data_IF_025645508468
#
_entry.id   IF_025645508468
#
_cell.length_a   1.000
_cell.length_b   1.000
_cell.length_c   1.000
_cell.angle_alpha   90.00
_cell.angle_beta   90.00
_cell.angle_gamma   90.00
#
_symmetry.space_group_name_H-M   'P 1'
#
loop_
_entity.id
_entity.type
_entity.pdbx_description
1 polymer ?
#
# COMPACT_ATOMS: atom_id res chain seq x y z
N UNK A 1 -16.55 -11.44 15.20
CA UNK A 1 -17.35 -11.24 13.87
C UNK A 1 -16.33 -10.81 12.81
N UNK A 2 -16.13 -11.61 11.38
CA UNK A 2 -15.52 -11.01 10.75
C UNK A 2 -16.37 -10.91 9.14
N UNK A 3 -15.88 -10.42 7.63
CA UNK A 3 -16.34 -9.51 7.27
C UNK A 3 -15.75 -10.89 5.69
N UNK A 4 -16.55 -11.60 5.50
CA UNK A 4 -16.50 -12.72 4.10
C UNK A 4 -15.78 -11.70 2.93
N UNK A 5 -15.29 -12.26 2.25
CA UNK A 5 -14.87 -11.53 0.87
C UNK A 5 -14.61 -12.54 -0.38
N UNK A 6 -14.68 -12.23 -1.19
CA UNK A 6 -14.29 -12.85 -3.09
C UNK A 6 -13.43 -11.70 -3.32
N UNK A 7 -12.33 -12.13 -4.37
CA UNK A 7 -11.48 -11.50 -5.48
C UNK A 7 -12.16 -11.63 -6.47
N UNK A 8 -13.79 -12.43 -6.74
CA UNK A 8 -14.51 -12.78 -8.02
C UNK A 8 -15.63 -11.68 -7.72
N UNK A 9 -15.47 -11.24 -8.42
CA UNK A 9 -16.90 -10.24 -8.45
C UNK A 9 -18.37 -11.42 -9.10
N UNK A 10 -18.23 -12.29 -9.68
CA UNK A 10 -19.76 -13.05 -9.77
C UNK A 10 -19.87 -13.90 -8.30
N UNK A 11 -19.44 -14.45 -7.76
CA UNK A 11 -19.07 -14.44 -6.64
C UNK A 11 -20.08 -12.94 -5.34
N UNK A 12 -19.38 -11.95 -5.90
CA UNK A 12 -19.87 -11.07 -4.70
C UNK A 12 -21.78 -11.09 -5.26
N UNK A 13 -21.85 -10.59 -6.48
CA UNK A 13 -22.81 -10.51 -6.50
C UNK A 13 -24.45 -11.65 -6.68
N UNK A 14 -23.61 -12.86 -7.04
CA UNK A 14 -24.42 -13.94 -6.21
C UNK A 14 -24.90 -13.56 -4.78
N UNK A 15 -24.07 -13.57 -4.07
CA UNK A 15 -24.10 -12.99 -2.51
C UNK A 15 -25.31 -11.69 -2.03
N UNK A 16 -25.38 -10.72 -3.06
CA UNK A 16 -25.96 -8.99 -3.05
C UNK A 16 -27.20 -9.22 -2.49
N UNK A 17 -27.96 -10.34 -2.88
CA UNK A 17 -29.52 -9.95 -3.15
C UNK A 17 -30.23 -8.84 -3.92
N UNK A 18 -31.25 -8.68 -3.49
CA UNK A 18 -32.25 -8.33 -4.57
C UNK A 18 -32.07 -6.42 -4.61
N UNK A 19 -31.20 -6.27 -2.82
CA UNK A 19 -31.12 -4.65 -2.74
C UNK A 19 -30.12 -4.30 -1.44
N UNK A 20 -29.22 -5.53 -2.18
CA UNK A 20 -28.01 -5.32 -1.23
C UNK A 20 -26.95 -4.50 -2.11
N UNK A 21 -26.17 -4.23 -1.17
CA UNK A 21 -24.81 -3.46 -2.22
C UNK A 21 -23.42 -4.27 -2.33
N UNK A 22 -22.90 -4.01 -3.25
CA UNK A 22 -21.00 -4.53 -3.37
C UNK A 22 -20.23 -3.82 -2.53
N UNK A 23 -19.42 -4.25 -1.75
CA UNK A 23 -18.22 -3.74 -1.13
C UNK A 23 -17.11 -4.05 -2.21
N UNK A 24 -16.34 -2.69 -2.57
CA UNK A 24 -15.31 -3.23 -3.37
C UNK A 24 -14.14 -3.07 -2.65
N UNK A 25 -12.87 -3.56 -2.32
CA UNK A 25 -11.82 -3.48 -1.44
C UNK A 25 -11.21 -3.20 -2.30
N UNK A 26 -10.30 -1.49 -2.10
CA UNK A 26 -9.37 -1.61 -3.18
C UNK A 26 -8.30 -2.39 -2.36
N UNK A 27 -6.61 -3.17 -3.52
CA UNK A 27 -5.85 -3.53 -2.51
C UNK A 27 -5.13 -2.67 -1.63
N UNK A 28 -5.29 -1.16 -1.20
CA UNK A 28 -4.35 -0.70 -0.32
C UNK A 28 -5.28 -1.42 1.42
N UNK A 29 -6.68 -1.65 0.55
CA UNK A 29 -7.33 -2.10 2.02
C UNK A 29 -6.93 -3.71 2.71
N UNK A 30 -6.43 -4.63 1.78
CA UNK A 30 -5.55 -5.92 2.37
C UNK A 30 -3.87 -5.51 3.08
N UNK A 31 -3.70 -4.08 3.06
CA UNK A 31 -2.62 -3.56 3.18
C UNK A 31 -2.27 -2.63 4.37
N UNK A 32 -3.10 -2.44 4.84
CA UNK A 32 -3.76 -1.22 5.55
C UNK A 32 -3.28 -2.26 7.26
N UNK A 33 -2.45 -1.42 8.05
CA UNK A 33 -1.59 -2.15 9.49
C UNK A 33 -2.99 -2.59 10.56
N UNK A 34 -4.21 -1.65 10.63
CA UNK A 34 -5.27 -1.77 11.42
C UNK A 34 -6.69 -2.80 10.38
N UNK A 35 -6.41 -3.12 9.47
CA UNK A 35 -7.14 -3.98 8.57
C UNK A 35 -6.00 -5.68 8.62
N UNK A 36 -6.60 -6.54 9.61
CA UNK A 36 -6.20 -7.86 9.29
C UNK A 36 -7.21 -8.21 8.38
N UNK A 37 -6.36 -9.23 7.42
CA UNK A 37 -7.01 -10.18 6.32
C UNK A 37 -6.22 -11.04 6.30
N UNK A 38 -7.10 -12.50 5.67
CA UNK A 38 -6.01 -13.39 5.18
C UNK A 38 -6.92 -14.17 4.27
N UNK A 39 -6.28 -14.62 3.12
CA UNK A 39 -6.54 -15.74 1.59
C UNK A 39 -6.67 -17.29 2.68
N UNK A 40 -8.13 -17.53 2.66
CA UNK A 40 -8.29 -18.93 3.27
C UNK A 40 -9.18 -19.79 2.14
N UNK A 41 -8.98 -19.16 0.81
CA UNK A 41 -9.51 -20.04 -0.28
C UNK A 41 -9.10 -21.77 -0.25
N UNK A 42 -7.49 -21.65 -0.04
CA UNK A 42 -6.69 -22.72 0.23
C UNK A 42 -7.30 -24.14 1.00
N UNK A 43 -7.84 -23.12 2.55
CA UNK A 43 -8.65 -24.27 3.38
C UNK A 43 -10.21 -24.41 3.20
N UNK A 44 -10.94 -23.38 2.52
CA UNK A 44 -12.23 -23.65 2.82
C UNK A 44 -12.93 -24.57 1.57
N UNK A 45 -13.69 -25.03 2.37
CA UNK A 45 -14.76 -26.42 1.69
C UNK A 45 -15.13 -26.14 0.67
N UNK A 46 -15.49 -24.22 0.49
CA UNK A 46 -15.79 -23.73 -0.63
C UNK A 46 -15.12 -22.74 -1.65
N UNK A 47 -14.23 -23.81 -2.25
CA UNK A 47 -12.67 -23.42 -2.90
C UNK A 47 -13.04 -22.63 -3.98
N UNK A 48 -14.62 -22.58 -4.87
CA UNK A 48 -14.94 -21.79 -5.94
C UNK A 48 -14.97 -20.27 -5.74
N UNK A 49 -15.59 -19.88 -4.30
CA UNK A 49 -15.61 -18.51 -3.97
C UNK A 49 -14.66 -17.95 -3.55
N UNK A 50 -13.47 -18.47 -3.64
CA UNK A 50 -12.36 -17.87 -3.41
C UNK A 50 -11.56 -16.79 -2.27
N UNK A 51 -12.30 -17.71 -1.10
CA UNK A 51 -12.70 -16.55 0.24
C UNK A 51 -11.60 -16.13 1.03
N UNK A 52 -11.39 -14.75 1.26
CA UNK A 52 -10.71 -13.55 1.66
C UNK A 52 -11.30 -13.39 3.11
N UNK A 53 -10.85 -13.77 4.03
CA UNK A 53 -11.43 -13.12 5.46
C UNK A 53 -10.72 -11.67 5.98
N UNK A 54 -11.45 -10.29 5.88
CA UNK A 54 -11.37 -9.60 6.75
C UNK A 54 -11.95 -9.33 8.22
N UNK A 55 -10.93 -9.71 9.07
CA UNK A 55 -11.05 -9.26 10.72
C UNK A 55 -11.60 -8.30 11.29
N UNK A 56 -12.35 -7.94 11.87
CA UNK A 56 -12.69 -7.02 12.76
C UNK A 56 -12.15 -5.84 13.06
N UNK A 57 -11.73 -4.57 12.35
CA UNK A 57 -10.86 -3.80 12.69
C UNK A 57 -10.78 -3.28 14.54
N UNK A 58 -9.25 -4.10 14.63
CA UNK A 58 -9.08 -3.46 16.49
C UNK A 58 -9.01 -1.64 16.49
N UNK A 59 -9.97 -1.41 17.83
CA UNK A 59 -9.92 0.27 17.66
C UNK A 59 -9.08 -0.33 19.21
N UNK A 60 -7.83 0.83 18.58
CA UNK A 60 -6.69 1.31 19.82
C UNK A 60 -7.43 2.35 20.62
N UNK A 61 -7.48 1.67 21.92
CA UNK A 61 -8.06 2.83 23.10
C UNK A 61 -7.18 3.86 23.21
N UNK A 62 -5.96 3.71 23.07
CA UNK A 62 -5.07 4.93 23.59
C UNK A 62 -4.47 5.82 22.66
N UNK A 63 -4.87 5.88 21.37
CA UNK A 63 -4.15 6.55 20.06
C UNK A 63 -5.72 7.78 20.23
N UNK A 64 -4.88 8.82 20.06
CA UNK A 64 -5.72 10.29 19.55
C UNK A 64 -6.73 10.24 18.92
N UNK A 65 -8.16 10.29 18.73
CA UNK A 65 -9.30 10.03 18.02
C UNK A 65 -8.95 10.42 16.54
N UNK A 66 -8.33 11.85 16.37
CA UNK A 66 -7.90 12.17 15.29
C UNK A 66 -7.10 11.44 14.87
N UNK A 67 -5.69 11.16 15.09
CA UNK A 67 -4.75 10.43 14.72
C UNK A 67 -5.22 8.87 14.50
N UNK A 68 -6.26 8.12 14.71
CA UNK A 68 -6.71 7.23 14.60
C UNK A 68 -7.41 7.22 12.66
N UNK A 69 -8.11 8.64 12.91
CA UNK A 69 -8.87 9.14 11.41
C UNK A 69 -7.97 9.19 10.10
N UNK A 70 -6.74 9.79 10.96
CA UNK A 70 -5.90 10.31 10.20
C UNK A 70 -4.49 8.82 9.47
N UNK A 71 -4.99 7.86 10.03
CA UNK A 71 -3.31 6.87 10.18
C UNK A 71 -4.19 5.36 9.67
N UNK A 72 -5.73 5.10 10.44
CA UNK A 72 -5.84 4.07 10.22
C UNK A 72 -7.53 3.13 9.95
N UNK A 73 -8.37 4.75 9.37
CA UNK A 73 -9.33 4.28 9.14
C UNK A 73 -9.37 4.76 7.67
N UNK A 74 -10.63 4.01 6.85
CA UNK A 74 -10.82 3.51 5.34
C UNK A 74 -11.77 4.76 5.28
N UNK A 75 -11.97 5.09 4.18
CA UNK A 75 -13.11 5.88 3.12
C UNK A 75 -13.63 4.71 2.16
N UNK A 76 -15.25 5.30 1.83
CA UNK A 76 -16.06 4.95 1.73
C UNK A 76 -17.03 6.28 0.50
N UNK A 77 -16.83 5.20 -0.59
CA UNK A 77 -17.31 6.23 -1.80
C UNK A 77 -18.12 5.24 -2.64
N UNK A 78 -19.58 6.05 -3.53
CA UNK A 78 -20.13 5.23 -4.42
C UNK A 78 -18.77 4.87 -5.92
N UNK A 79 -18.53 4.06 -6.44
CA UNK A 79 -18.02 3.99 -7.06
C UNK A 79 -19.00 3.79 -8.43
N UNK A 80 -19.98 2.86 -8.53
CA UNK A 80 -21.07 2.91 -9.27
C UNK A 80 -22.22 2.83 -8.61
N UNK A 81 -23.57 2.98 -9.74
CA UNK A 81 -24.87 2.99 -8.93
C UNK A 81 -25.50 2.18 -10.29
N UNK A 82 -25.97 1.29 -10.45
CA UNK A 82 -27.24 0.86 -11.38
C UNK A 82 -29.12 0.91 -10.93
N UNK A 83 -29.76 0.76 -11.30
CA UNK A 83 -31.34 0.54 -11.14
C UNK A 83 -31.23 -1.03 -9.69
N UNK A 84 -30.06 -1.85 -10.05
CA UNK A 84 -30.62 -2.66 -8.88
C UNK A 84 -29.29 -2.95 -7.99
N UNK A 85 -28.17 -2.30 -7.87
CA UNK A 85 -26.89 -2.56 -7.91
C UNK A 85 -25.77 -1.26 -6.92
N UNK A 86 -25.80 -0.96 -6.23
CA UNK A 86 -24.56 -0.04 -5.65
C UNK A 86 -23.28 -0.69 -5.10
N UNK A 87 -21.98 -0.41 -5.90
CA UNK A 87 -21.14 -0.81 -5.11
C UNK A 87 -19.87 0.46 -4.86
N UNK A 88 -19.80 0.16 -3.48
CA UNK A 88 -19.14 0.84 -2.66
C UNK A 88 -17.51 0.51 -2.74
N UNK A 89 -16.21 1.82 -3.29
CA UNK A 89 -15.56 1.53 -3.17
C UNK A 89 -15.04 1.41 -1.71
N UNK A 90 -14.29 0.84 -0.84
CA UNK A 90 -13.50 0.74 0.61
C UNK A 90 -11.55 1.10 0.05
N UNK A 91 -11.58 1.97 0.49
CA UNK A 91 -10.39 2.73 0.37
C UNK A 91 -8.74 2.86 1.26
N UNK A 92 -8.02 2.79 1.92
CA UNK A 92 -7.21 3.35 3.18
C UNK A 92 -7.17 4.32 2.85
N UNK A 93 -7.09 5.26 4.53
CA UNK A 93 -7.43 6.87 4.40
C UNK A 93 -5.67 7.40 3.82
N UNK A 94 -4.48 6.86 4.11
CA UNK A 94 -3.93 6.95 4.05
C UNK A 94 -3.10 6.64 2.30
N UNK A 95 -3.71 5.62 1.36
CA UNK A 95 -3.89 5.42 -0.03
C UNK A 95 -4.49 6.71 -0.46
N UNK A 96 -5.61 7.14 -0.12
CA UNK A 96 -6.14 8.89 -0.74
C UNK A 96 -5.25 10.05 -0.13
N UNK A 97 -4.55 9.79 0.49
CA UNK A 97 -4.15 10.99 1.20
C UNK A 97 -2.79 11.66 0.08
N UNK A 98 -2.22 9.95 -0.45
CA UNK A 98 -1.10 10.39 -0.89
C UNK A 98 -1.06 10.09 -2.43
N UNK A 99 -2.24 9.55 -2.65
CA UNK A 99 -1.90 8.99 -4.42
C UNK A 99 -1.98 10.09 -5.12
N UNK A 100 -2.57 11.63 -4.85
CA UNK A 100 -2.14 12.35 -6.50
C UNK A 100 -0.50 13.37 -6.11
N UNK A 101 -0.44 12.58 -5.02
CA UNK A 101 1.55 13.35 -5.04
C UNK A 101 2.32 12.39 -5.31
N UNK A 102 1.41 11.15 -5.13
CA UNK A 102 2.28 9.95 -5.90
C UNK A 102 2.70 9.52 -7.01
N UNK A 103 1.41 10.15 -8.02
CA UNK A 103 0.81 10.16 -8.85
C UNK A 103 1.74 11.31 -9.75
N UNK A 104 1.84 12.64 -9.65
CA UNK A 104 2.76 13.85 -10.00
C UNK A 104 3.61 13.51 -9.84
N UNK A 105 4.60 13.03 -9.07
CA UNK A 105 6.00 12.96 -8.71
C UNK A 105 6.19 11.43 -9.90
N UNK A 106 5.43 10.55 -10.08
CA UNK A 106 5.85 9.72 -10.91
C UNK A 106 5.61 9.92 -12.58
N UNK A 107 5.08 10.99 -12.68
CA UNK A 107 4.47 11.47 -14.08
C UNK A 107 5.97 12.24 -14.14
N UNK A 108 6.39 13.08 -12.91
CA UNK A 108 8.05 13.86 -13.72
C UNK A 108 9.33 12.38 -13.88
N UNK A 109 9.00 11.54 -13.36
CA UNK A 109 9.91 10.61 -13.49
C UNK A 109 9.49 9.64 -15.18
N UNK A 110 8.33 9.72 -15.67
CA UNK A 110 8.11 9.13 -16.90
C UNK A 110 7.48 7.83 -16.37
N UNK A 111 7.04 7.94 -14.93
CA UNK A 111 6.37 6.59 -14.88
C UNK A 111 7.43 5.67 -14.26
N UNK A 112 8.63 5.83 -14.49
CA UNK A 112 9.92 4.59 -14.41
C UNK A 112 9.84 4.12 -12.67
N UNK A 113 9.50 5.07 -12.49
CA UNK A 113 9.78 4.71 -10.31
C UNK A 113 9.24 4.20 -9.93
N UNK A 114 9.39 2.97 -9.20
CA UNK A 114 7.46 2.45 -8.78
C UNK A 114 7.24 3.25 -7.22
N UNK A 115 5.98 3.34 -7.69
CA UNK A 115 5.04 4.16 -7.16
C UNK A 115 5.25 4.38 -5.15
N UNK A 116 4.75 2.43 -4.93
CA UNK A 116 5.02 2.57 -3.71
C UNK A 116 6.57 2.72 -2.76
N UNK A 117 7.90 3.03 -3.49
CA UNK A 117 8.93 4.46 -3.57
C UNK A 117 9.26 5.40 -3.00
N UNK A 118 7.82 5.65 -3.90
CA UNK A 118 7.72 7.57 -3.74
C UNK A 118 6.92 7.52 -2.79
N UNK A 119 6.11 7.01 -2.75
CA UNK A 119 4.96 6.99 -1.41
C UNK A 119 5.84 6.81 0.13
N UNK A 120 6.56 5.94 -0.34
CA UNK A 120 7.60 5.34 1.25
C UNK A 120 7.93 6.86 1.46
N UNK A 121 9.03 7.35 0.42
CA UNK A 121 9.67 8.89 0.90
C UNK A 121 9.08 10.00 1.40
N UNK A 122 7.54 9.91 0.75
CA UNK A 122 6.73 10.98 0.92
C UNK A 122 6.22 10.76 2.42
N UNK A 123 6.47 9.85 3.44
CA UNK A 123 6.15 9.89 4.17
C UNK A 123 7.24 10.07 5.63
N UNK A 124 8.60 10.05 4.64
CA UNK A 124 9.50 10.08 5.71
C UNK A 124 10.02 11.73 5.52
N UNK A 125 9.83 12.47 4.95
CA UNK A 125 10.15 13.85 4.53
C UNK A 125 9.28 14.97 5.49
N UNK A 126 9.95 15.95 5.94
CA UNK A 126 9.40 16.70 7.13
C UNK A 126 8.89 18.46 6.64
N UNK A 127 8.63 17.63 4.97
CA UNK A 127 7.73 19.05 4.19
C UNK A 127 6.59 19.84 5.28
N UNK A 128 6.51 20.94 5.53
CA UNK A 128 5.38 21.35 6.30
C UNK A 128 4.30 21.44 5.44
N UNK A 129 4.62 22.07 4.18
CA UNK A 129 3.63 22.16 2.89
C UNK A 129 3.29 21.06 2.01
N UNK A 130 2.29 21.01 1.26
CA UNK A 130 2.40 19.66 0.14
C UNK A 130 3.88 19.77 -1.02
N UNK A 131 3.79 20.98 -1.33
CA UNK A 131 4.75 21.32 -2.33
C UNK A 131 6.14 21.06 -1.75
N UNK A 132 6.62 21.26 -0.50
CA UNK A 132 7.82 21.48 0.05
C UNK A 132 7.63 19.51 0.09
N UNK A 133 6.89 18.90 0.44
CA UNK A 133 7.25 17.29 0.58
C UNK A 133 7.33 16.54 -0.82
N UNK A 134 6.58 17.56 -2.14
CA UNK A 134 6.96 16.41 -3.12
C UNK A 134 8.25 17.03 -3.32
N UNK A 135 9.00 18.42 -3.47
CA UNK A 135 9.99 18.97 -3.58
C UNK A 135 11.87 18.47 -3.06
N UNK A 136 11.08 17.94 -1.50
CA UNK A 136 11.74 16.96 -0.77
C UNK A 136 12.12 15.99 -1.59
N UNK A 137 11.28 14.94 -1.73
CA UNK A 137 10.82 13.55 -2.44
C UNK A 137 11.50 13.82 -3.67
N UNK A 138 11.12 14.56 -4.34
CA UNK A 138 12.00 14.45 -5.90
C UNK A 138 13.30 14.63 -5.48
N UNK A 139 14.06 15.20 -4.62
CA UNK A 139 15.69 15.46 -3.89
C UNK A 139 16.19 14.44 -3.31
N UNK A 140 15.42 13.28 -3.16
CA UNK A 140 15.59 12.28 -1.92
C UNK A 140 15.14 10.91 -3.31
N UNK A 141 14.61 11.06 -4.21
CA UNK A 141 14.80 10.33 -5.05
C UNK A 141 15.76 10.26 -6.45
N UNK A 142 16.29 11.48 -6.48
CA UNK A 142 17.63 12.23 -7.31
C UNK A 142 18.63 11.46 -6.62
N UNK A 143 18.85 11.67 -4.95
CA UNK A 143 20.09 10.98 -4.59
C UNK A 143 20.05 9.54 -4.66
N UNK A 144 19.00 9.00 -4.16
CA UNK A 144 18.50 7.31 -4.27
C UNK A 144 18.86 6.86 -5.23
N UNK A 145 18.49 7.33 -6.55
CA UNK A 145 19.14 6.31 -8.04
C UNK A 145 20.03 6.58 -8.30
N UNK A 146 20.71 8.02 -7.84
CA UNK A 146 22.31 8.12 -8.13
C UNK A 146 22.98 6.98 -7.50
N UNK A 147 22.65 7.02 -5.96
CA UNK A 147 23.46 5.72 -4.91
C UNK A 147 22.91 4.63 -5.39
N UNK A 148 21.80 4.60 -5.97
CA UNK A 148 21.52 3.07 -6.40
C UNK A 148 22.60 2.30 -7.56
N UNK A 149 22.68 2.93 -8.39
CA UNK A 149 23.95 2.92 -9.60
C UNK A 149 25.07 2.38 -9.26
N UNK A 150 25.69 2.63 -8.03
CA UNK A 150 26.86 2.31 -7.53
C UNK A 150 27.40 0.93 -7.40
N UNK A 151 28.27 -0.06 -8.00
CA UNK A 151 28.19 -1.35 -8.15
C UNK A 151 28.47 -1.82 -6.59
N UNK A 152 28.95 -1.24 -5.89
CA UNK A 152 29.32 -1.53 -4.44
C UNK A 152 27.64 -1.79 -3.81
N UNK A 153 27.06 -0.89 -3.32
CA UNK A 153 25.47 -1.21 -3.19
C UNK A 153 24.51 -2.15 -3.98
N UNK A 154 25.17 -2.48 -5.31
CA UNK A 154 24.53 -3.02 -6.02
C UNK A 154 24.66 -4.41 -5.70
N UNK A 155 26.12 -4.56 -5.51
CA UNK A 155 26.79 -5.54 -3.96
C UNK A 155 26.24 -6.24 -2.68
N UNK A 156 26.36 -4.85 -2.09
CA UNK A 156 25.47 -5.08 -0.76
C UNK A 156 23.94 -5.70 -0.64
N UNK A 157 23.27 -5.13 -1.88
CA UNK A 157 22.02 -5.54 -1.53
C UNK A 157 21.80 -6.94 -1.87
N UNK A 158 22.89 -7.63 -2.96
CA UNK A 158 22.91 -9.13 -3.53
C UNK A 158 23.29 -9.91 -2.11
N UNK A 159 24.19 -9.51 -1.40
CA UNK A 159 24.38 -9.99 -0.40
C UNK A 159 22.95 -10.63 0.80
N UNK A 160 22.32 -9.24 0.88
CA UNK A 160 21.45 -9.57 2.07
C UNK A 160 20.18 -10.31 1.29
N UNK A 161 19.75 -10.01 -0.64
CA UNK A 161 18.94 -10.30 -0.97
C UNK A 161 17.86 -11.46 -0.25
N UNK A 162 18.56 -12.75 -0.07
CA UNK A 162 17.78 -13.87 0.21
C UNK A 162 17.28 -13.74 2.14
N UNK A 163 18.06 -13.08 2.55
CA UNK A 163 17.37 -12.39 3.93
C UNK A 163 15.81 -11.80 3.35
N UNK A 164 16.21 -10.69 2.84
CA UNK A 164 14.65 -10.39 2.69
C UNK A 164 13.65 -10.83 1.94
N UNK A 165 14.14 -12.16 1.03
CA UNK A 165 13.22 -12.88 0.74
C UNK A 165 12.69 -13.62 2.11
N UNK A 166 13.70 -14.04 2.60
CA UNK A 166 13.36 -15.26 3.28
C UNK A 166 12.24 -14.41 4.89
N UNK A 167 12.22 -13.33 4.72
CA UNK A 167 11.49 -12.05 5.30
C UNK A 167 10.16 -11.57 4.66
N UNK A 168 9.99 -11.91 3.36
CA UNK A 168 8.74 -11.96 2.58
C UNK A 168 9.18 -10.51 1.87
N UNK A 169 9.61 -9.80 2.18
CA UNK A 169 10.54 -8.48 1.03
C UNK A 169 10.51 -8.69 -0.07
N UNK A 170 9.76 -9.09 -0.67
CA UNK A 170 9.75 -8.97 -2.35
C UNK A 170 9.51 -8.11 -2.91
N UNK A 171 9.51 -6.75 -2.32
CA UNK A 171 9.92 -5.72 -3.52
C UNK A 171 11.21 -5.12 -3.53
N UNK A 172 12.11 -5.33 -4.76
CA UNK A 172 13.36 -4.82 -4.68
C UNK A 172 13.47 -3.20 -4.69
N UNK A 173 12.90 -2.82 -4.70
CA UNK A 173 12.49 -1.03 -4.55
C UNK A 173 12.84 -1.02 -3.59
N UNK A 174 12.20 -1.25 -2.51
CA UNK A 174 11.84 -0.81 -1.22
C UNK A 174 13.12 -1.48 -0.05
N UNK A 175 13.37 -2.62 -0.74
CA UNK A 175 14.37 -3.42 0.34
C UNK A 175 16.19 -2.25 -0.15
N UNK A 176 15.70 -1.96 -1.59
CA UNK A 176 17.07 -0.90 -1.79
C UNK A 176 17.29 0.28 -1.10
N UNK A 177 15.92 0.85 -0.87
CA UNK A 177 15.27 1.88 -0.79
C UNK A 177 16.08 1.36 1.12
N UNK A 178 15.70 1.15 1.92
CA UNK A 178 15.82 0.21 3.28
C UNK A 178 17.61 0.41 4.06
N UNK A 179 18.11 -0.23 2.83
CA UNK A 179 19.52 -0.18 2.68
C UNK A 179 20.13 1.40 3.11
N UNK A 180 19.73 2.09 2.08
CA UNK A 180 19.85 3.24 1.73
C UNK A 180 19.61 3.95 2.98
N UNK A 181 18.31 3.83 3.71
CA UNK A 181 17.82 4.50 5.12
C UNK A 181 18.85 4.37 5.95
N UNK A 182 19.28 2.83 6.41
CA UNK A 182 20.10 2.77 7.15
C UNK A 182 21.57 3.29 6.96
N UNK A 183 22.27 3.29 5.78
CA UNK A 183 23.14 4.00 5.43
C UNK A 183 23.14 5.75 5.81
N UNK A 184 21.86 6.35 5.43
CA UNK A 184 21.62 7.49 5.89
C UNK A 184 21.45 7.95 7.37
N UNK A 185 21.17 6.93 8.28
CA UNK A 185 21.22 6.99 9.26
C UNK A 185 19.46 7.16 10.39
N UNK A 186 18.59 6.78 9.07
CA UNK A 186 17.38 7.34 8.97
C UNK A 186 16.63 6.62 9.69
N UNK A 187 17.14 5.45 9.65
CA UNK A 187 16.23 4.34 10.56
C UNK A 187 16.69 3.97 11.71
N UNK A 188 15.45 3.68 12.74
CA UNK A 188 16.37 2.95 14.37
C UNK A 188 16.74 1.70 14.23
N UNK A 189 16.37 0.65 13.04
CA UNK A 189 16.52 -0.49 13.32
C UNK A 189 17.22 -0.90 11.22
N UNK A 190 17.82 -1.90 11.75
CA UNK A 190 17.83 -2.57 10.21
C UNK A 190 17.31 -2.39 8.82
N UNK A 191 18.10 -2.41 8.17
CA UNK A 191 17.38 -2.21 6.91
C UNK A 191 16.03 -3.02 6.53
N UNK A 192 16.53 -4.70 6.92
CA UNK A 192 15.58 -5.96 7.03
C UNK A 192 14.47 -6.01 7.58
N UNK A 193 14.62 -5.45 9.17
CA UNK A 193 13.58 -5.24 10.03
C UNK A 193 12.78 -4.34 9.18
N UNK A 194 13.44 -2.69 8.53
CA UNK A 194 12.64 -1.66 8.42
C UNK A 194 11.78 -2.24 7.19
N UNK A 195 12.49 -3.35 6.18
CA UNK A 195 11.82 -3.45 4.81
C UNK A 195 10.24 -4.54 5.29
N UNK A 196 10.68 -5.86 6.09
CA UNK A 196 9.83 -6.25 7.27
C UNK A 196 8.52 -5.82 7.56
N UNK A 197 8.92 -4.82 8.56
CA UNK A 197 7.84 -4.03 9.47
C UNK A 197 7.28 -2.90 8.36
N UNK A 198 7.61 -2.49 7.12
CA UNK A 198 7.19 -1.92 6.08
C UNK A 198 5.91 -2.35 5.45
N UNK A 199 6.82 -3.78 4.72
CA UNK A 199 5.74 -4.69 4.13
C UNK A 199 4.69 -5.35 4.87
N UNK A 200 4.66 -5.17 6.07
CA UNK A 200 2.97 -5.94 7.12
C UNK A 200 2.04 -4.52 7.53
N UNK A 201 2.76 -3.46 7.71
CA UNK A 201 2.44 -1.97 8.29
C UNK A 201 1.60 -1.41 7.09
N UNK A 202 2.52 -1.24 5.74
CA UNK A 202 1.97 -0.03 5.01
C UNK A 202 1.73 -0.77 3.88
N UNK A 203 1.90 -2.54 3.63
CA UNK A 203 2.12 -3.14 2.30
C UNK A 203 1.89 -2.67 0.97
N UNK A 204 2.54 -2.32 0.99
CA UNK A 204 2.63 -0.98 -0.54
C UNK A 204 1.10 -1.11 -1.26
N UNK A 205 0.58 0.23 -1.06
CA UNK A 205 -0.45 0.37 -1.54
C UNK A 205 -0.74 0.58 -2.81
N UNK A 206 0.15 0.65 -3.59
CA UNK A 206 -0.36 0.99 -5.10
C UNK A 206 0.08 -0.44 -5.69
N UNK A 207 -0.74 -0.56 -6.68
CA UNK A 207 -0.79 -1.25 -7.54
C UNK A 207 -0.69 -0.87 -9.12
N UNK A 208 -0.46 -1.65 -10.35
CA UNK A 208 0.14 -1.20 -11.26
C UNK A 208 -1.19 -0.75 -11.92
N UNK A 209 -2.17 -1.16 -11.37
CA UNK A 209 -3.24 -0.47 -12.07
C UNK A 209 -3.97 1.43 -11.50
N UNK A 210 -2.67 1.35 -10.60
CA UNK A 210 -2.91 2.92 -10.77
C UNK A 210 -2.09 3.71 -11.47
N UNK A 211 -1.17 3.51 -11.89
CA UNK A 211 -0.57 3.92 -12.80
C UNK A 211 -1.37 4.47 -13.98
N UNK A 212 -2.67 4.05 -14.27
CA UNK A 212 -3.41 3.99 -15.19
C UNK A 212 -4.35 5.27 -14.99
N UNK A 213 -4.06 5.71 -13.54
CA UNK A 213 -5.56 7.05 -13.32
C UNK A 213 -5.18 8.32 -13.73
N UNK A 214 -3.91 8.42 -13.95
CA UNK A 214 -3.53 9.38 -14.75
C UNK A 214 -3.11 9.58 -16.39
N UNK A 215 -3.24 8.57 -16.73
CA UNK A 215 -3.46 8.41 -18.31
C UNK A 215 -4.66 8.23 -19.27
N UNK A 216 -5.84 8.84 -18.78
CA UNK A 216 -7.41 9.14 -18.85
C UNK A 216 -7.03 10.70 -18.70
N UNK A 217 -6.22 11.77 -18.25
CA UNK A 217 -6.35 12.94 -18.51
C UNK A 217 -5.93 13.32 -19.40
#
# INVERSE_FOLDING_TARGET
SHVSTSDDIQVAQMYRSHQGCILHFHPSMRRAFSIQNCDVSWISPFKHEREILFARSFTVSYKDEKLYKEEYAWNAKVESEDEYTQMILLTWVKYDQYIQQTMQISAMWNYSIDLNLIFTILQFVQGKSVQEKIAQTIEYLSIFETWKLKPNNIKKYKKNKKEFIERRCCNHGINLLSIFFEEKGVLRRTSIEFAAGYTINNGMPFVEKDKKINRQQ
#
